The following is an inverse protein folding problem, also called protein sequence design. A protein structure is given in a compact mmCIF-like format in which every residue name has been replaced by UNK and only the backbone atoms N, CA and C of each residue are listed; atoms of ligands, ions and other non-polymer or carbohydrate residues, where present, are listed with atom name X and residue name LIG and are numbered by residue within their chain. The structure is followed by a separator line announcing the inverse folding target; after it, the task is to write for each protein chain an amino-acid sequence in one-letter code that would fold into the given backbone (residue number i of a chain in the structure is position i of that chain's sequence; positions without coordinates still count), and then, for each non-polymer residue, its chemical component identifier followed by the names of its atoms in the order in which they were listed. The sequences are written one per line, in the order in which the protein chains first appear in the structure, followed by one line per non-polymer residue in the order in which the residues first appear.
data_IF_404832208446
#
_entry.id   IF_404832208446
#
_cell.length_a   1.000
_cell.length_b   1.000
_cell.length_c   1.000
_cell.angle_alpha   90.00
_cell.angle_beta   90.00
_cell.angle_gamma   90.00
#
_symmetry.space_group_name_H-M   'P 1'
#
loop_
_entity.id
_entity.type
_entity.pdbx_description
1 polymer ?
#
# COMPACT_ATOMS: atom_id res chain seq x y z
N UNK A 1 20.00 9.83 10.63
CA UNK A 1 18.66 10.03 10.94
C UNK A 1 17.70 9.29 12.07
N UNK A 2 17.05 9.27 13.07
CA UNK A 2 16.39 8.23 13.86
C UNK A 2 14.80 8.73 12.37
N UNK A 3 14.27 7.31 13.01
CA UNK A 3 13.04 7.06 12.58
C UNK A 3 12.28 8.63 12.74
N UNK A 4 11.79 8.53 13.94
CA UNK A 4 11.41 9.95 14.39
C UNK A 4 11.12 11.44 13.25
N UNK A 5 12.39 11.60 12.92
CA UNK A 5 12.53 12.38 11.49
C UNK A 5 12.50 12.57 10.63
N UNK A 6 12.77 11.34 9.98
CA UNK A 6 12.38 10.80 8.86
C UNK A 6 10.81 10.98 8.54
N UNK A 7 10.21 9.97 9.12
CA UNK A 7 8.91 9.54 9.64
C UNK A 7 8.18 11.52 9.00
N UNK A 8 8.30 12.00 9.90
CA UNK A 8 7.63 13.62 9.93
C UNK A 8 8.31 14.22 8.94
N UNK A 9 9.53 14.17 8.29
CA UNK A 9 10.44 15.27 6.97
C UNK A 9 9.13 14.55 6.02
N UNK A 10 8.78 13.07 5.87
CA UNK A 10 8.47 12.45 4.87
C UNK A 10 7.16 12.86 4.64
N UNK A 11 6.33 12.97 5.92
CA UNK A 11 4.86 12.98 5.74
C UNK A 11 5.14 15.03 5.03
N UNK A 12 6.06 15.43 5.77
CA UNK A 12 5.76 16.95 5.28
C UNK A 12 6.30 16.97 3.73
N UNK A 13 7.28 16.44 3.26
CA UNK A 13 7.33 16.15 1.64
C UNK A 13 5.92 15.70 0.86
N UNK A 14 5.36 15.02 1.05
CA UNK A 14 3.97 14.64 0.86
C UNK A 14 2.91 15.87 0.99
N UNK A 15 2.76 16.15 1.76
CA UNK A 15 1.69 17.34 1.85
C UNK A 15 2.09 18.66 0.95
N UNK A 16 3.70 18.72 0.55
CA UNK A 16 3.65 19.86 -0.13
C UNK A 16 3.77 19.73 -1.32
N UNK A 17 3.94 18.40 -1.90
CA UNK A 17 3.74 17.30 -2.67
C UNK A 17 2.30 18.03 -3.68
N UNK A 18 0.78 17.15 -2.56
CA UNK A 18 -0.69 17.24 -2.15
C UNK A 18 -0.51 18.59 -2.78
N UNK A 19 0.24 19.73 -2.10
CA UNK A 19 -0.60 21.01 -2.46
C UNK A 19 0.14 21.29 -3.83
N UNK A 20 1.31 20.88 -4.22
CA UNK A 20 1.45 21.67 -5.02
C UNK A 20 1.22 20.85 -6.53
N UNK A 21 0.34 19.85 -6.65
CA UNK A 21 -0.82 19.09 -7.54
C UNK A 21 -1.73 19.82 -7.53
N UNK A 22 -2.22 20.20 -6.06
CA UNK A 22 -3.73 21.12 -6.36
C UNK A 22 -3.15 23.13 -6.87
N UNK A 23 -2.27 23.06 -7.04
CA UNK A 23 -1.98 24.41 -7.99
C UNK A 23 -1.37 24.30 -9.23
N UNK A 24 -0.97 22.70 -9.72
CA UNK A 24 -0.14 22.85 -10.51
C UNK A 24 -1.58 22.52 -11.88
N UNK A 25 -1.29 23.44 -13.08
CA UNK A 25 -2.30 23.74 -14.65
C UNK A 25 -1.08 23.27 -15.31
N UNK A 26 -0.21 22.49 -15.35
CA UNK A 26 0.08 22.03 -16.23
C UNK A 26 0.88 20.56 -15.99
N UNK A 27 0.69 19.34 -16.88
CA UNK A 27 1.78 18.53 -16.55
C UNK A 27 2.94 18.18 -16.19
N UNK A 28 3.99 19.27 -16.52
CA UNK A 28 5.69 19.15 -16.23
C UNK A 28 5.78 19.80 -14.52
N UNK A 29 4.46 20.28 -14.01
CA UNK A 29 4.75 20.80 -12.68
C UNK A 29 4.09 19.65 -11.69
N UNK A 30 3.46 18.83 -12.24
CA UNK A 30 2.57 17.14 -11.94
C UNK A 30 4.07 16.59 -11.43
N UNK A 31 4.91 16.91 -12.77
CA UNK A 31 5.95 16.05 -12.82
C UNK A 31 7.17 16.43 -11.50
N UNK A 32 7.31 18.20 -11.24
CA UNK A 32 7.85 18.20 -10.78
C UNK A 32 7.53 17.62 -9.44
N UNK A 33 6.71 18.01 -8.78
CA UNK A 33 5.94 17.44 -7.58
C UNK A 33 5.63 15.95 -7.35
N UNK A 34 5.90 15.21 -8.14
CA UNK A 34 6.03 13.57 -8.32
C UNK A 34 6.82 13.66 -7.55
N UNK A 35 8.45 14.04 -7.51
CA UNK A 35 9.71 14.00 -7.04
C UNK A 35 9.86 14.04 -5.13
N UNK A 36 9.06 14.75 -4.42
CA UNK A 36 8.75 15.02 -3.52
C UNK A 36 8.09 13.92 -2.82
N UNK A 37 6.47 14.25 -3.45
CA UNK A 37 5.65 12.91 -3.13
C UNK A 37 6.31 11.63 -3.12
N UNK A 38 7.06 11.11 -4.50
CA UNK A 38 7.64 9.33 -4.37
C UNK A 38 8.70 9.52 -3.44
N UNK A 39 9.63 10.55 -2.96
CA UNK A 39 10.86 11.01 -1.70
C UNK A 39 10.08 10.33 -0.39
N UNK A 40 8.78 11.17 -0.13
CA UNK A 40 8.12 11.23 1.14
C UNK A 40 7.79 9.43 1.04
N UNK A 41 6.96 9.62 0.21
CA UNK A 41 6.07 8.12 0.18
C UNK A 41 7.06 6.80 0.79
N UNK A 42 8.12 6.80 -0.24
CA UNK A 42 8.97 5.85 0.08
C UNK A 42 9.67 5.64 1.64
N UNK A 43 10.03 6.84 1.72
CA UNK A 43 10.48 6.97 2.94
C UNK A 43 10.35 6.78 4.39
N UNK A 44 8.49 7.19 4.14
CA UNK A 44 8.04 7.05 5.29
C UNK A 44 7.28 5.33 5.30
N UNK A 45 7.46 4.83 3.95
CA UNK A 45 6.99 3.73 4.34
C UNK A 45 8.44 2.27 4.61
N UNK A 46 9.45 2.83 3.96
CA UNK A 46 10.53 2.12 4.89
C UNK A 46 11.06 2.50 6.09
N UNK A 47 10.49 3.41 6.85
CA UNK A 47 10.38 4.13 8.20
C UNK A 47 10.05 3.46 9.21
N UNK A 48 8.50 3.40 9.03
CA UNK A 48 7.40 2.50 9.90
C UNK A 48 7.43 1.51 9.65
N UNK A 49 8.05 0.63 8.78
CA UNK A 49 7.65 -0.42 8.31
C UNK A 49 8.76 -1.38 9.60
N UNK A 50 10.35 -0.49 9.32
CA UNK A 50 11.30 -1.01 9.97
C UNK A 50 10.91 -0.73 11.59
N UNK A 51 9.96 0.57 11.97
CA UNK A 51 9.92 0.70 13.33
C UNK A 51 9.02 -0.48 13.98
N UNK A 52 8.12 -0.81 13.28
CA UNK A 52 6.60 -1.40 13.91
C UNK A 52 7.62 -2.75 13.81
N UNK A 53 8.36 -3.86 12.89
CA UNK A 53 9.16 -4.95 12.80
C UNK A 53 10.24 -4.90 14.16
N UNK A 54 10.35 -3.93 14.49
CA UNK A 54 11.42 -4.15 15.55
C UNK A 54 10.84 -3.88 16.99
N UNK A 55 10.06 -2.90 16.95
CA UNK A 55 9.04 -2.73 18.34
C UNK A 55 8.02 -3.31 18.56
N UNK A 56 7.41 -3.61 17.59
CA UNK A 56 5.82 -4.34 17.61
C UNK A 56 5.82 -6.10 17.01
N UNK A 57 4.53 -6.55 17.46
CA UNK A 57 4.27 -8.17 16.76
C UNK A 57 4.06 -7.87 15.71
N UNK A 58 3.51 -8.80 14.57
CA UNK A 58 3.51 -9.19 13.03
C UNK A 58 2.41 -8.67 12.83
N UNK A 59 1.53 -8.86 14.07
CA UNK A 59 0.13 -8.33 13.43
C UNK A 59 -0.25 -6.84 13.18
N UNK A 60 0.54 -6.36 13.93
CA UNK A 60 0.67 -4.13 13.99
C UNK A 60 1.14 -4.13 12.89
N UNK A 61 2.05 -4.90 11.58
CA UNK A 61 2.52 -4.89 10.71
C UNK A 61 1.72 -4.95 9.69
N UNK A 62 0.31 -6.03 10.04
CA UNK A 62 -0.76 -6.53 9.36
C UNK A 62 -1.54 -5.06 9.28
N UNK A 63 -1.82 -4.83 10.30
CA UNK A 63 -2.94 -3.29 10.29
C UNK A 63 -2.46 -2.36 10.28
N UNK A 64 -1.07 -2.30 10.16
CA UNK A 64 -0.11 -0.95 9.35
C UNK A 64 -0.84 -0.65 7.75
N UNK A 65 -0.12 -2.15 7.14
CA UNK A 65 -0.92 -2.37 5.88
C UNK A 65 -2.31 -2.11 5.83
N UNK A 66 -3.04 -2.71 6.16
CA UNK A 66 -4.62 -2.83 6.58
C UNK A 66 -5.21 -0.80 6.46
N UNK A 67 -4.14 0.07 7.13
CA UNK A 67 -4.64 1.15 7.05
C UNK A 67 -4.45 1.55 5.57
N UNK A 68 -3.33 1.41 5.09
CA UNK A 68 -2.77 1.69 3.66
C UNK A 68 -4.13 1.70 2.77
N UNK A 69 -4.95 0.26 2.82
CA UNK A 69 -6.07 -0.21 1.78
C UNK A 69 -6.88 0.53 2.69
N UNK A 70 -7.63 1.33 3.60
CA UNK A 70 -8.35 2.01 3.93
C UNK A 70 -7.92 3.47 3.17
N UNK A 71 -7.03 3.86 2.90
CA UNK A 71 -6.49 5.04 2.39
C UNK A 71 -7.31 4.62 0.81
N UNK A 72 -6.58 3.72 0.14
CA UNK A 72 -6.93 3.04 -1.62
C UNK A 72 -8.65 3.28 -1.76
N UNK A 73 -9.01 3.26 -0.73
CA UNK A 73 -10.39 2.76 -0.72
C UNK A 73 -11.55 4.50 -1.07
N UNK A 74 -11.17 5.08 0.38
CA UNK A 74 -11.25 6.52 0.61
C UNK A 74 -10.64 7.30 -0.50
N UNK A 75 -9.95 7.25 -0.86
CA UNK A 75 -9.16 8.56 -1.61
C UNK A 75 -10.09 8.33 -3.21
N UNK A 76 -10.36 7.62 -4.09
CA UNK A 76 -11.30 7.10 -4.80
C UNK A 76 -12.35 8.40 -5.09
N UNK A 77 -13.65 8.27 -3.38
CA UNK A 77 -14.80 8.93 -3.40
C UNK A 77 -14.03 10.61 -3.10
N UNK A 78 -13.17 10.73 -2.20
CA UNK A 78 -12.79 11.77 -2.48
C UNK A 78 -12.12 12.34 -3.65
N UNK A 79 -11.96 12.29 -4.17
CA UNK A 79 -11.59 12.33 -6.05
C UNK A 79 -12.57 12.66 -6.56
N UNK A 80 -13.46 11.82 -6.79
CA UNK A 80 -14.93 11.58 -7.70
C UNK A 80 -15.88 12.89 -6.94
N UNK A 81 -15.80 12.55 -5.42
CA UNK A 81 -16.46 14.05 -5.18
C UNK A 81 -16.17 15.51 -5.94
N UNK A 82 -14.65 15.62 -6.19
CA UNK A 82 -14.28 16.92 -6.21
C UNK A 82 -14.53 16.92 -7.78
N UNK A 83 -14.43 16.01 -8.49
CA UNK A 83 -14.39 15.92 -10.04
C UNK A 83 -15.73 16.90 -10.81
N UNK A 84 -16.49 15.86 -9.78
CA UNK A 84 -18.35 15.88 -9.90
C UNK A 84 -18.71 17.36 -9.98
N UNK A 85 -18.27 18.08 -8.62
CA UNK A 85 -18.96 19.55 -7.58
C UNK A 85 -18.22 20.65 -7.81
N UNK A 86 -16.53 20.30 -8.59
CA UNK A 86 -15.54 21.09 -9.23
C UNK A 86 -14.09 20.80 -9.77
N UNK A 87 -13.31 20.71 -9.15
CA UNK A 87 -12.19 20.32 -10.25
C UNK A 87 -11.28 19.37 -9.83
N UNK A 88 -10.26 18.60 -10.35
CA UNK A 88 -9.37 17.69 -9.85
C UNK A 88 -8.11 18.43 -8.38
N UNK A 89 -7.84 19.86 -9.22
CA UNK A 89 -7.18 20.39 -8.16
C UNK A 89 -7.73 20.37 -7.14
N UNK A 90 -9.42 20.31 -6.63
CA UNK A 90 -9.42 20.23 -5.21
C UNK A 90 -9.88 19.26 -4.78
N UNK A 91 -9.93 18.10 -5.35
CA UNK A 91 -9.72 16.71 -4.60
C UNK A 91 -7.87 16.77 -4.13
N UNK A 92 -7.19 17.03 -4.63
CA UNK A 92 -5.73 17.01 -4.64
C UNK A 92 -5.55 17.92 -3.05
N UNK A 93 -6.29 19.12 -2.98
CA UNK A 93 -6.41 20.15 -1.45
C UNK A 93 -7.26 19.51 -0.54
N UNK A 94 -8.22 18.78 -0.65
CA UNK A 94 -8.92 18.05 -0.07
C UNK A 94 -7.70 17.19 1.38
N UNK A 95 -7.26 16.31 0.40
CA UNK A 95 -6.60 15.18 0.45
C UNK A 95 -5.07 15.78 1.20
N UNK A 96 -4.79 17.08 0.36
CA UNK A 96 -3.17 17.73 1.28
C UNK A 96 -3.92 18.33 2.96
N UNK A 97 -5.26 19.04 2.69
CA UNK A 97 -5.45 19.49 4.09
C UNK A 97 -5.36 17.98 5.54
N UNK A 98 -5.90 16.98 4.85
CA UNK A 98 -5.97 15.43 5.67
C UNK A 98 -4.40 15.81 5.88
N UNK A 99 -3.86 15.18 5.18
CA UNK A 99 -2.10 14.55 5.38
C UNK A 99 -1.81 15.99 5.73
N UNK A 100 -2.25 17.39 6.13
CA UNK A 100 -1.17 17.96 7.01
C UNK A 100 -2.12 17.82 8.65
N UNK A 101 -3.03 18.01 8.60
CA UNK A 101 -3.64 17.24 9.68
C UNK A 101 -2.41 16.05 10.82
N UNK A 102 -2.83 15.01 9.50
CA UNK A 102 -2.02 14.05 9.95
C UNK A 102 -0.30 14.41 10.49
N UNK A 103 -0.19 15.32 9.53
CA UNK A 103 1.82 15.95 10.08
C UNK A 103 1.79 16.77 11.24
N UNK A 104 0.54 17.37 11.56
CA UNK A 104 0.87 18.45 12.53
C UNK A 104 0.79 17.36 13.72
N UNK A 105 0.05 16.11 14.00
CA UNK A 105 -1.04 15.47 14.71
C UNK A 105 0.34 14.41 15.34
N UNK A 106 1.45 13.88 13.91
CA UNK A 106 2.82 13.32 14.41
C UNK A 106 3.54 14.63 14.89
N UNK A 107 3.77 15.28 14.47
CA UNK A 107 4.94 16.58 15.50
C UNK A 107 4.10 16.63 16.47
N UNK A 108 2.77 16.74 17.11
CA UNK A 108 2.58 16.79 18.23
C UNK A 108 2.44 15.77 19.44
N UNK A 109 2.85 14.56 18.62
CA UNK A 109 3.30 12.77 19.02
C UNK A 109 4.37 12.37 19.09
N UNK A 110 5.46 13.64 18.66
CA UNK A 110 6.94 13.18 18.78
C UNK A 110 7.59 13.00 19.82
N UNK A 111 7.22 13.56 20.84
CA UNK A 111 7.52 13.32 22.33
C UNK A 111 7.36 11.87 23.22
N UNK A 112 6.25 11.07 22.28
CA UNK A 112 5.55 10.23 23.34
C UNK A 112 6.69 8.54 22.05
N UNK A 113 7.59 9.46 21.60
CA UNK A 113 7.51 8.25 20.89
C UNK A 113 9.10 7.72 21.30
N UNK A 114 8.96 6.28 22.13
CA UNK A 114 9.76 6.09 22.51
C UNK A 114 11.07 5.24 21.90
N UNK A 115 11.97 6.16 21.94
CA UNK A 115 13.57 4.96 21.27
C UNK A 115 13.74 4.18 21.93
N UNK A 116 13.92 3.13 21.99
CA UNK A 116 14.83 2.41 23.05
C UNK A 116 16.04 2.12 22.42
N UNK A 117 17.38 3.60 22.90
CA UNK A 117 18.71 3.72 22.33
C UNK A 117 19.30 2.08 22.00
N UNK A 118 18.92 0.80 22.80
CA UNK A 118 19.44 -0.28 22.56
C UNK A 118 18.85 -1.25 21.99
N UNK A 119 17.71 -0.75 21.14
CA UNK A 119 17.57 -1.31 19.68
C UNK A 119 18.44 -0.67 18.56
N UNK A 120 19.14 0.65 18.80
CA UNK A 120 19.55 1.27 17.67
C UNK A 120 21.18 0.72 17.48
N UNK A 121 21.79 0.27 19.02
CA UNK A 121 22.97 0.28 19.03
C UNK A 121 23.37 -1.54 18.72
N UNK A 122 22.17 -2.51 18.48
CA UNK A 122 22.73 -3.36 18.35
C UNK A 122 21.92 -4.02 16.91
N UNK A 123 21.78 -2.69 16.08
CA UNK A 123 21.61 -1.92 14.57
C UNK A 123 23.25 -2.39 14.12
N UNK A 124 23.78 -3.60 14.19
CA UNK A 124 24.93 -3.82 13.21
C UNK A 124 25.73 -3.15 12.23
N UNK A 125 26.91 -2.88 11.97
CA UNK A 125 27.19 -1.71 10.85
C UNK A 125 26.40 -1.94 9.77
N UNK A 126 25.79 -0.95 9.02
CA UNK A 126 24.21 -0.95 7.44
C UNK A 126 25.66 -1.71 6.72
N UNK A 127 24.81 -2.72 6.53
CA UNK A 127 25.23 -3.67 5.22
C UNK A 127 24.69 -3.04 4.07
N UNK A 128 25.31 -2.39 3.31
CA UNK A 128 24.70 -1.89 2.29
C UNK A 128 24.38 -2.90 1.23
N UNK A 129 23.40 -2.42 -0.08
CA UNK A 129 22.83 -3.23 -0.84
C UNK A 129 23.75 -4.70 -1.22
N UNK A 130 24.90 -4.21 -1.63
CA UNK A 130 26.15 -5.27 -1.90
C UNK A 130 26.04 -6.72 -1.10
N UNK A 131 26.10 -5.51 -0.10
CA UNK A 131 26.62 -6.53 1.38
C UNK A 131 25.17 -7.40 1.42
N UNK A 132 24.00 -6.63 1.25
CA UNK A 132 22.54 -7.79 1.34
C UNK A 132 22.28 -8.57 0.24
N UNK A 133 23.05 -8.30 -0.50
CA UNK A 133 22.79 -9.98 -1.72
C UNK A 133 23.37 -10.66 -1.71
N UNK A 134 24.48 -10.70 -0.62
CA UNK A 134 25.60 -11.62 -0.50
C UNK A 134 25.14 -12.65 0.70
N UNK A 135 24.04 -12.10 1.79
CA UNK A 135 23.57 -13.26 2.30
C UNK A 135 22.62 -14.09 1.90
N UNK A 136 23.13 -15.23 2.34
CA UNK A 136 22.39 -16.48 1.57
C UNK A 136 20.72 -16.74 2.17
N UNK A 137 19.94 -16.74 0.91
CA UNK A 137 18.53 -16.52 1.26
C UNK A 137 17.92 -15.32 0.38
N UNK A 138 18.64 -14.26 0.93
CA UNK A 138 18.41 -12.52 1.02
C UNK A 138 17.87 -12.57 -1.15
N UNK A 139 18.50 -12.77 -2.02
CA UNK A 139 18.20 -12.71 -3.40
C UNK A 139 17.15 -13.21 -3.29
N UNK A 140 16.79 -14.64 -3.13
CA UNK A 140 15.70 -15.79 -3.64
C UNK A 140 13.94 -14.81 -2.50
N UNK A 141 13.91 -13.85 -1.56
CA UNK A 141 13.43 -13.88 -0.36
C UNK A 141 12.83 -11.93 -1.71
N UNK A 142 14.08 -11.51 -2.26
CA UNK A 142 14.06 -10.21 -2.71
C UNK A 142 13.33 -10.51 -4.26
N UNK A 143 13.48 -11.82 -4.94
CA UNK A 143 12.99 -12.32 -6.37
C UNK A 143 11.66 -13.02 -5.54
N UNK A 144 10.96 -12.86 -4.64
CA UNK A 144 9.79 -13.71 -4.34
C UNK A 144 8.62 -12.39 -3.92
N UNK A 145 9.43 -11.34 -2.78
CA UNK A 145 9.22 -9.80 -3.39
C UNK A 145 8.48 -9.33 -4.25
N UNK A 146 9.40 -9.18 -5.31
CA UNK A 146 10.06 -8.45 -6.65
C UNK A 146 8.54 -9.38 -7.46
N UNK A 147 8.17 -10.90 -7.11
CA UNK A 147 7.24 -11.60 -7.59
C UNK A 147 5.80 -11.13 -7.26
N UNK A 148 5.88 -10.77 -5.74
CA UNK A 148 4.73 -10.50 -5.32
C UNK A 148 4.44 -8.97 -5.40
N UNK A 149 5.10 -7.87 -5.76
CA UNK A 149 4.55 -6.17 -5.57
C UNK A 149 4.43 -6.82 -7.45
N UNK A 150 5.03 -7.13 -8.21
CA UNK A 150 4.65 -7.40 -9.57
C UNK A 150 3.05 -7.67 -9.72
N UNK A 151 2.52 -8.94 -9.70
CA UNK A 151 1.20 -8.87 -9.28
C UNK A 151 0.46 -8.26 -9.04
N UNK A 152 0.60 -7.76 -7.71
CA UNK A 152 -0.08 -7.23 -7.19
C UNK A 152 -0.55 -5.45 -7.90
N UNK A 153 1.04 -4.67 -8.29
CA UNK A 153 0.57 -3.89 -9.53
C UNK A 153 -0.06 -4.33 -10.67
N UNK A 154 0.19 -5.65 -11.38
CA UNK A 154 -0.58 -5.74 -12.53
C UNK A 154 -2.02 -5.75 -12.01
N UNK A 155 -2.49 -6.39 -10.94
CA UNK A 155 -3.68 -6.44 -11.00
C UNK A 155 -4.62 -5.18 -10.37
N UNK A 156 -3.86 -4.60 -9.92
CA UNK A 156 -4.38 -3.24 -9.44
C UNK A 156 -4.64 -1.79 -10.80
N UNK A 157 -3.75 -2.26 -11.73
CA UNK A 157 -3.38 -1.50 -13.16
C UNK A 157 -4.39 -1.81 -13.91
N UNK A 158 -4.25 -3.64 -14.71
CA UNK A 158 -5.29 -3.72 -15.43
C UNK A 158 -6.33 -4.85 -15.31
N UNK A 159 -6.71 -4.87 -13.71
CA UNK A 159 -8.00 -5.41 -13.52
C UNK A 159 -9.03 -5.15 -14.33
N UNK A 160 -9.46 -3.51 -14.26
CA UNK A 160 -11.00 -3.10 -15.02
C UNK A 160 -10.70 -3.16 -16.37
N UNK A 161 -9.08 -2.78 -17.36
CA UNK A 161 -8.96 -3.04 -18.54
C UNK A 161 -9.66 -4.64 -19.43
N UNK A 162 -8.71 -5.83 -18.55
CA UNK A 162 -9.06 -6.67 -18.62
C UNK A 162 -10.52 -7.26 -18.56
N UNK A 163 -11.01 -7.06 -17.33
CA UNK A 163 -12.97 -7.22 -18.10
C UNK A 163 -13.68 -6.58 -18.46
N UNK A 164 -13.14 -5.32 -19.17
CA UNK A 164 -14.10 -4.43 -20.26
C UNK A 164 -13.26 -5.71 -21.39
N UNK A 165 -12.27 -5.50 -22.40
CA UNK A 165 -12.07 -6.26 -23.50
C UNK A 165 -11.90 -7.90 -23.45
N UNK A 166 -11.59 -8.26 -22.25
CA UNK A 166 -11.76 -9.89 -22.13
C UNK A 166 -12.74 -10.74 -21.98
N UNK A 167 -13.21 -9.39 -20.88
CA UNK A 167 -14.66 -10.47 -20.88
C UNK A 167 -15.82 -9.60 -21.22
N UNK A 168 -15.99 -8.80 -21.52
CA UNK A 168 -16.95 -7.92 -22.26
C UNK A 168 -18.07 -7.50 -20.92
N UNK A 169 -17.25 -7.15 -19.99
CA UNK A 169 -17.98 -6.48 -18.52
C UNK A 169 -18.46 -5.18 -19.18
N UNK A 170 -19.38 -4.48 -18.55
CA UNK A 170 -19.55 -3.02 -18.62
C UNK A 170 -18.61 -2.43 -18.16
N UNK A 171 -18.04 -0.73 -18.50
CA UNK A 171 -16.61 -0.54 -18.23
C UNK A 171 -17.28 -0.06 -16.19
N UNK A 172 -18.74 0.19 -16.27
CA UNK A 172 -18.77 0.84 -14.71
C UNK A 172 -18.78 -0.64 -14.00
N UNK A 173 -19.39 -1.70 -14.26
CA UNK A 173 -19.14 -3.24 -13.08
C UNK A 173 -18.02 -3.62 -13.54
N UNK A 174 -16.92 -3.49 -14.36
CA UNK A 174 -15.14 -3.63 -14.42
C UNK A 174 -14.60 -3.36 -13.36
N UNK A 175 -15.24 -1.13 -13.30
CA UNK A 175 -14.39 -0.65 -12.16
C UNK A 175 -15.18 -1.28 -10.73
N UNK A 176 -16.00 -1.19 -10.53
CA UNK A 176 -16.93 -2.24 -9.12
C UNK A 176 -15.94 -3.32 -9.34
N UNK A 177 -15.63 -4.06 -9.98
CA UNK A 177 -14.70 -5.61 -9.73
C UNK A 177 -13.31 -5.42 -9.62
N UNK A 178 -12.76 -4.45 -10.17
CA UNK A 178 -11.57 -3.88 -9.26
C UNK A 178 -11.41 -3.18 -8.44
N UNK A 179 -12.64 -2.32 -7.75
CA UNK A 179 -12.54 -2.22 -6.12
C UNK A 179 -12.57 -3.13 -5.51
N UNK A 180 -13.47 -4.83 -5.71
CA UNK A 180 -13.44 -5.41 -4.99
C UNK A 180 -11.84 -5.87 -4.62
N UNK A 181 -11.00 -5.81 -6.06
CA UNK A 181 -9.84 -6.22 -5.46
C UNK A 181 -8.60 -5.66 -4.20
N UNK A 182 -9.29 -4.27 -3.74
CA UNK A 182 -8.60 -3.35 -2.97
C UNK A 182 -9.84 -3.57 -1.27
N UNK A 183 -10.86 -4.15 -1.62
CA UNK A 183 -11.82 -4.38 -0.44
C UNK A 183 -11.21 -5.85 0.13
N UNK A 184 -10.73 -6.75 -1.05
CA UNK A 184 -10.29 -7.71 -0.61
C UNK A 184 -8.66 -7.76 0.29
N UNK A 185 -7.71 -7.17 -0.46
CA UNK A 185 -6.80 -6.64 0.09
C UNK A 185 -6.48 -6.32 1.35
N UNK A 186 -7.42 -5.25 1.87
CA UNK A 186 -7.87 -4.83 3.36
C UNK A 186 -8.21 -5.27 4.82
N UNK A 187 -9.58 -6.55 4.06
CA UNK A 187 -9.89 -6.99 4.89
C UNK A 187 -8.81 -8.13 4.85
N UNK A 188 -8.05 -9.06 3.68
CA UNK A 188 -7.24 -9.75 4.02
C UNK A 188 -6.18 -9.60 4.97
N UNK A 189 -5.61 -8.39 5.03
CA UNK A 189 -4.94 -8.25 5.89
C UNK A 189 -5.16 -7.87 7.19
N UNK A 190 -6.72 -7.74 7.60
CA UNK A 190 -7.17 -7.00 8.81
C UNK A 190 -7.10 -8.28 9.48
N UNK A 191 -7.95 -9.44 8.72
CA UNK A 191 -8.30 -10.45 9.25
C UNK A 191 -6.79 -11.36 9.55
N UNK A 192 -5.51 -11.23 8.99
CA UNK A 192 -4.52 -11.94 9.00
C UNK A 192 -3.74 -11.21 10.05
N UNK A 193 -3.76 -9.94 10.67
CA UNK A 193 -3.41 -9.61 11.77
C UNK A 193 -4.55 -10.33 13.32
N UNK A 194 -5.38 -10.87 13.11
CA UNK A 194 -5.92 -11.64 14.31
C UNK A 194 -5.52 -13.37 14.33
N UNK A 195 -5.13 -13.78 12.88
CA UNK A 195 -4.57 -14.93 12.45
C UNK A 195 -3.45 -15.64 12.97
N UNK A 196 -2.22 -14.73 12.31
CA UNK A 196 -0.94 -14.62 12.29
C UNK A 196 -0.32 -15.21 13.68
N UNK A 197 -0.76 -14.33 14.61
CA UNK A 197 -0.26 -15.10 16.18
C UNK A 197 -1.03 -16.61 16.42
N UNK A 198 -1.49 -17.04 15.54
CA UNK A 198 -2.19 -18.75 15.68
C UNK A 198 -1.17 -19.69 15.03
N UNK A 199 -1.37 -19.03 13.74
CA UNK A 199 -1.37 -20.10 12.47
C UNK A 199 0.44 -20.13 12.05
N UNK A 200 0.98 -18.61 12.71
CA UNK A 200 2.32 -18.75 11.91
C UNK A 200 2.80 -18.50 11.21
N UNK A 201 3.96 -17.32 10.53
CA UNK A 201 3.95 -16.86 9.52
C UNK A 201 3.73 -17.80 8.36
N UNK A 202 4.62 -19.20 8.19
CA UNK A 202 4.68 -19.96 7.32
C UNK A 202 3.58 -20.70 6.85
N UNK A 203 2.44 -20.56 7.48
CA UNK A 203 1.13 -21.62 7.26
C UNK A 203 0.61 -20.32 6.76
N UNK A 204 0.39 -18.98 6.82
CA UNK A 204 0.18 -17.74 6.56
C UNK A 204 0.21 -17.46 5.13
N UNK A 205 1.55 -17.48 4.83
CA UNK A 205 1.99 -17.21 3.52
C UNK A 205 1.61 -18.77 2.42
N UNK A 206 1.59 -19.85 2.87
CA UNK A 206 0.94 -20.99 1.86
C UNK A 206 -0.87 -20.68 1.97
N UNK A 207 -1.38 -20.37 3.18
CA UNK A 207 -2.55 -20.27 2.60
C UNK A 207 -3.06 -19.35 1.71
N UNK A 208 -2.34 -17.88 1.92
CA UNK A 208 -2.91 -16.79 0.76
C UNK A 208 -2.05 -17.35 -0.21
N UNK A 209 -0.87 -17.82 -0.67
CA UNK A 209 -0.53 -19.14 -1.82
C UNK A 209 -1.74 -19.09 -2.47
N UNK A 210 -2.22 -20.16 -1.86
CA UNK A 210 -3.33 -20.86 -2.08
C UNK A 210 -4.14 -20.28 -2.45
N UNK A 211 -4.76 -19.60 -2.09
CA UNK A 211 -6.22 -18.61 -2.03
C UNK A 211 -5.72 -17.41 -3.31
N UNK A 212 -4.29 -17.07 -3.69
CA UNK A 212 -4.20 -16.28 -4.96
C UNK A 212 -4.33 -17.48 -6.11
N UNK A 213 -3.67 -18.65 -6.04
CA UNK A 213 -3.65 -19.35 -7.07
C UNK A 213 -4.84 -20.46 -7.73
N UNK A 214 -5.97 -20.12 -6.50
CA UNK A 214 -7.30 -20.56 -6.85
C UNK A 214 -7.89 -19.29 -7.45
N UNK A 215 -8.04 -17.92 -7.07
CA UNK A 215 -8.53 -16.90 -7.32
C UNK A 215 -7.93 -16.44 -8.79
N UNK A 216 -6.59 -16.85 -9.23
CA UNK A 216 -6.10 -16.77 -10.72
C UNK A 216 -6.38 -18.14 -11.63
N UNK A 217 -6.96 -18.99 -11.07
CA UNK A 217 -7.21 -19.94 -11.64
C UNK A 217 -8.99 -20.04 -12.29
N UNK A 218 -9.77 -19.41 -11.14
CA UNK A 218 -11.03 -18.77 -11.58
C UNK A 218 -11.22 -17.94 -12.16
N UNK A 219 -10.45 -17.02 -12.82
CA UNK A 219 -10.18 -15.66 -13.55
C UNK A 219 -9.83 -16.44 -15.40
N UNK A 220 -9.18 -17.71 -15.33
CA UNK A 220 -9.37 -18.50 -16.79
C UNK A 220 -10.48 -19.08 -16.81
N UNK A 221 -11.56 -19.81 -16.41
CA UNK A 221 -12.79 -20.17 -16.75
C UNK A 221 -13.52 -19.04 -17.20
N UNK A 222 -14.30 -19.83 -18.43
CA UNK A 222 -15.54 -19.47 -18.93
C UNK A 222 -16.49 -18.61 -17.89
N UNK A 223 -16.61 -17.97 -17.20
CA UNK A 223 -17.43 -17.53 -16.08
C UNK A 223 -18.44 -16.45 -16.18
N UNK A 224 -19.36 -16.15 -15.45
CA UNK A 224 -20.22 -15.49 -15.49
C UNK A 224 -19.84 -14.23 -14.42
N UNK A 225 -20.64 -13.03 -14.82
CA UNK A 225 -19.39 -11.87 -14.35
C UNK A 225 -19.60 -11.85 -12.83
N UNK A 226 -20.63 -12.43 -12.53
CA UNK A 226 -20.07 -12.42 -10.72
C UNK A 226 -19.32 -13.88 -10.61
N UNK A 227 -18.60 -14.46 -10.66
CA UNK A 227 -17.78 -15.23 -10.47
C UNK A 227 -15.94 -14.32 -10.45
N UNK A 228 -16.37 -13.14 -11.77
CA UNK A 228 -14.63 -12.65 -11.89
C UNK A 228 -14.95 -11.45 -10.84
N UNK A 229 -15.75 -11.00 -9.97
CA UNK A 229 -15.71 -10.62 -9.58
C UNK A 229 -15.42 -11.19 -7.88
N UNK A 230 -16.02 -12.22 -7.58
CA UNK A 230 -15.39 -13.44 -6.48
C UNK A 230 -14.24 -13.50 -6.31
N UNK A 231 -13.33 -14.02 -7.96
CA UNK A 231 -12.03 -14.31 -7.99
C UNK A 231 -11.22 -12.70 -7.97
N UNK A 232 -11.40 -11.79 -8.32
CA UNK A 232 -10.96 -10.51 -7.90
C UNK A 232 -10.75 -9.83 -6.29
N UNK A 233 -12.03 -10.36 -5.66
CA UNK A 233 -11.90 -10.05 -4.35
C UNK A 233 -11.09 -11.24 -3.67
N UNK A 234 -10.77 -12.81 -4.10
CA UNK A 234 -10.49 -13.61 -3.96
C UNK A 234 -8.71 -13.23 -3.82
N UNK A 235 -8.29 -12.89 -5.09
CA UNK A 235 -7.06 -12.60 -5.35
C UNK A 235 -6.88 -11.73 -4.72
N UNK A 236 -7.24 -10.49 -4.33
CA UNK A 236 -7.26 -9.31 -3.20
C UNK A 236 -7.25 -9.83 -1.94
N UNK A 237 -7.72 -10.83 -1.29
CA UNK A 237 -7.82 -11.27 -0.11
C UNK A 237 -6.92 -12.24 0.36
N UNK A 238 -5.41 -12.56 -0.81
CA UNK A 238 -5.04 -13.40 -0.73
C UNK A 238 -3.50 -12.64 -0.37
N UNK A 239 -3.25 -11.42 0.00
CA UNK A 239 -2.39 -10.24 -0.26
C UNK A 239 -2.04 -10.30 1.45
N UNK A 240 -1.91 -10.86 2.43
CA UNK A 240 -1.77 -11.01 3.82
C UNK A 240 0.00 -10.62 4.26
#
# INVERSE_FOLDING_TARGET
FGTRIVTVASVFLTVIALFGFSFSSQFWMLAVFAVPYGLGAGAIDSALNNYVALHYKAKHMSWLHCFWGVGTIVSPFIMGYALTNRTWNSGYRIIGFLQLAIAILLLLTLPVWNINKSATETAGKSVGLVGALKIKGVPFLLLGFFAYCALEATAMQWASTYFVEVKGISTERAATFAALFYIGITSGRFASGFITDKLGDQKMIRLGTGILICGILVLFLPIASYQAAFAAFQIGRAHV
#
